data_IF_056198709860
#
_entry.id   IF_056198709860
#
_cell.length_a   1.000
_cell.length_b   1.000
_cell.length_c   1.000
_cell.angle_alpha   90.00
_cell.angle_beta   90.00
_cell.angle_gamma   90.00
#
_symmetry.space_group_name_H-M   'P 1'
#
loop_
_entity.id
_entity.type
_entity.pdbx_description
1 polymer ?
#
# COMPACT_ATOMS: atom_id res chain seq x y z
N UNK A 1 23.45 20.41 42.86
CA UNK A 1 22.57 21.15 41.97
C UNK A 1 23.04 20.16 39.88
N UNK A 2 25.02 20.08 40.27
CA UNK A 2 24.78 19.66 38.83
C UNK A 2 24.49 18.75 38.05
N UNK A 3 24.29 17.56 39.09
CA UNK A 3 23.62 16.73 38.63
C UNK A 3 22.18 16.11 37.76
N UNK A 4 21.08 17.34 38.65
CA UNK A 4 19.92 17.59 37.67
C UNK A 4 19.98 18.52 36.47
N UNK A 5 21.01 19.01 36.07
CA UNK A 5 21.14 19.86 34.75
C UNK A 5 21.26 19.05 33.28
N UNK A 6 22.53 17.89 34.35
CA UNK A 6 23.07 17.03 33.24
C UNK A 6 21.75 15.94 32.74
N UNK A 7 20.45 15.31 33.73
CA UNK A 7 19.07 14.46 33.53
C UNK A 7 18.31 15.50 32.30
N UNK A 8 18.45 16.97 32.42
CA UNK A 8 17.31 17.42 31.81
C UNK A 8 18.06 17.75 30.16
N UNK A 9 19.28 17.88 29.93
CA UNK A 9 19.96 17.65 29.10
C UNK A 9 19.45 16.22 27.90
N UNK A 10 19.74 15.18 28.63
CA UNK A 10 19.24 13.80 28.15
C UNK A 10 18.06 13.88 27.59
N UNK A 11 16.65 13.93 28.48
CA UNK A 11 15.76 14.30 27.91
C UNK A 11 15.08 14.87 27.01
N UNK A 12 16.20 16.18 26.94
CA UNK A 12 15.84 17.23 25.48
C UNK A 12 16.20 16.37 24.03
N UNK A 13 17.47 15.15 23.66
CA UNK A 13 17.69 14.74 22.96
C UNK A 13 16.71 13.79 22.59
N UNK A 14 15.54 13.01 23.29
CA UNK A 14 14.93 11.83 22.85
C UNK A 14 13.14 12.22 22.12
N UNK A 15 13.61 13.66 21.98
CA UNK A 15 12.73 14.72 20.85
C UNK A 15 12.78 14.83 19.52
N UNK A 16 13.42 14.01 19.01
CA UNK A 16 14.09 13.94 17.61
C UNK A 16 13.82 12.93 16.70
N UNK A 17 12.75 12.15 16.96
CA UNK A 17 11.80 11.10 16.40
C UNK A 17 11.44 11.82 14.96
N UNK A 18 12.07 11.55 13.91
CA UNK A 18 11.48 11.64 12.83
C UNK A 18 10.69 11.04 12.02
N UNK A 19 9.74 11.07 10.93
CA UNK A 19 8.49 9.99 10.86
C UNK A 19 9.48 9.41 10.00
N UNK A 20 9.04 8.34 10.55
CA UNK A 20 9.66 7.06 9.68
C UNK A 20 8.62 6.56 8.71
N UNK A 21 8.76 7.14 7.29
CA UNK A 21 7.99 6.46 6.65
C UNK A 21 8.22 5.05 5.74
N UNK A 22 7.41 4.21 6.94
CA UNK A 22 7.45 2.90 6.75
C UNK A 22 6.20 2.59 4.98
N UNK A 23 7.02 1.63 4.93
CA UNK A 23 5.97 0.93 3.80
C UNK A 23 4.81 0.12 4.30
N UNK A 24 3.70 0.30 3.72
CA UNK A 24 2.72 -0.93 4.15
C UNK A 24 2.44 -1.89 2.87
N UNK A 25 1.91 -3.14 3.10
CA UNK A 25 2.34 -4.27 2.28
C UNK A 25 1.35 -5.06 2.19
N UNK A 26 0.33 -5.37 0.97
CA UNK A 26 -0.98 -6.53 1.60
C UNK A 26 -0.60 -7.38 0.10
N UNK A 27 -0.47 -8.96 0.29
CA UNK A 27 -0.57 -9.79 -0.34
C UNK A 27 -1.64 -10.59 -0.30
N UNK A 28 -2.14 -10.46 -1.53
CA UNK A 28 -3.22 -11.25 -1.45
C UNK A 28 -4.02 -11.50 -2.95
N UNK A 29 -4.63 -12.31 -2.64
CA UNK A 29 -5.43 -13.16 -4.36
C UNK A 29 -6.44 -11.85 -4.65
N UNK A 30 -6.06 -11.34 -5.88
CA UNK A 30 -7.73 -10.61 -6.84
C UNK A 30 -8.70 -11.59 -6.76
N UNK A 31 -9.60 -10.72 -5.98
CA UNK A 31 -11.36 -11.57 -6.13
C UNK A 31 -12.27 -10.22 -6.66
N UNK A 32 -11.41 -9.42 -6.89
CA UNK A 32 -12.50 -8.45 -7.84
C UNK A 32 -11.53 -7.42 -8.88
N UNK A 33 -12.16 -7.13 -9.86
CA UNK A 33 -11.23 -6.14 -10.72
C UNK A 33 -12.52 -4.95 -11.55
N UNK A 34 -12.66 -3.82 -11.02
CA UNK A 34 -13.68 -2.90 -11.89
C UNK A 34 -13.40 -3.33 -13.21
N UNK A 35 -14.26 -3.45 -14.55
CA UNK A 35 -14.36 -3.24 -15.87
C UNK A 35 -14.64 -2.67 -16.50
N UNK A 36 -15.30 -1.48 -16.04
CA UNK A 36 -15.57 -0.34 -16.51
C UNK A 36 -14.50 0.51 -17.45
N UNK A 37 -15.02 0.92 -18.78
CA UNK A 37 -13.91 1.54 -19.29
C UNK A 37 -12.59 2.09 -18.85
N UNK A 38 -11.54 1.36 -19.82
CA UNK A 38 -10.18 1.62 -18.99
C UNK A 38 -9.77 3.00 -18.27
N UNK A 39 -9.79 2.68 -17.37
CA UNK A 39 -10.11 3.81 -15.74
C UNK A 39 -8.81 4.45 -15.96
N UNK A 40 -9.39 6.55 -15.55
CA UNK A 40 -8.14 6.39 -14.47
C UNK A 40 -7.02 5.91 -13.53
N UNK A 41 -8.30 5.14 -13.02
CA UNK A 41 -7.86 4.55 -11.58
C UNK A 41 -8.12 3.07 -11.83
N UNK A 42 -8.00 1.87 -11.65
CA UNK A 42 -8.13 0.50 -11.09
C UNK A 42 -8.46 -0.07 -10.19
N UNK A 43 -9.65 -0.11 -9.46
CA UNK A 43 -10.09 -0.25 -8.10
C UNK A 43 -10.13 -2.13 -8.97
N UNK A 44 -9.62 -2.54 -7.51
CA UNK A 44 -9.52 -3.96 -7.45
C UNK A 44 -9.96 -4.22 -5.78
N UNK A 45 -10.28 -5.48 -5.76
CA UNK A 45 -10.13 -6.25 -4.35
C UNK A 45 -9.31 -7.16 -4.15
N UNK A 46 -8.73 -7.30 -2.97
CA UNK A 46 -7.73 -8.12 -2.67
C UNK A 46 -8.57 -9.22 -1.43
N UNK A 47 -7.85 -10.43 -1.21
CA UNK A 47 -8.56 -11.46 -0.37
C UNK A 47 -8.13 -11.06 0.84
N UNK A 48 -6.87 -10.44 1.07
CA UNK A 48 -6.47 -10.15 2.01
C UNK A 48 -6.07 -8.78 2.43
N UNK A 49 -5.76 -8.18 3.26
CA UNK A 49 -5.80 -6.60 3.72
C UNK A 49 -4.69 -6.66 4.92
N UNK A 50 -4.68 -5.38 5.22
CA UNK A 50 -3.44 -4.75 6.29
C UNK A 50 -4.68 -4.19 7.43
N UNK A 51 -4.02 -3.23 8.42
CA UNK A 51 -4.72 -2.39 9.71
C UNK A 51 -5.26 -0.95 8.49
N UNK A 52 -5.08 -0.60 7.74
CA UNK A 52 -5.11 0.65 6.95
C UNK A 52 -6.29 0.43 6.14
N UNK A 53 -5.91 -0.65 5.42
CA UNK A 53 -6.79 -0.91 4.19
C UNK A 53 -7.21 -2.95 4.32
N UNK A 54 -8.03 -2.63 5.04
CA UNK A 54 -8.98 -4.04 5.54
C UNK A 54 -9.23 -5.06 4.30
N UNK A 55 -9.49 -6.57 4.44
CA UNK A 55 -9.77 -7.16 3.24
C UNK A 55 -11.13 -7.25 3.20
N UNK A 56 -11.55 -6.68 2.12
CA UNK A 56 -13.11 -6.52 1.34
C UNK A 56 -13.14 -4.49 0.85
N UNK A 57 -12.48 -4.11 1.64
CA UNK A 57 -12.09 -2.73 1.03
C UNK A 57 -11.33 -2.69 -0.35
N UNK A 58 -11.78 -1.69 -1.45
CA UNK A 58 -10.91 -1.68 -2.60
C UNK A 58 -9.71 -1.27 -2.47
N UNK A 59 -8.58 -1.54 -3.04
CA UNK A 59 -7.53 -0.79 -3.44
C UNK A 59 -7.57 -0.73 -5.09
N UNK A 60 -6.57 0.68 -4.68
CA UNK A 60 -6.12 1.16 -6.30
C UNK A 60 -4.98 1.32 -7.00
N UNK A 61 -4.97 1.27 -7.85
CA UNK A 61 -4.00 2.24 -9.01
C UNK A 61 -4.20 3.02 -10.08
N UNK A 62 -3.23 3.77 -9.76
CA UNK A 62 -3.80 5.15 -11.05
C UNK A 62 -1.89 5.54 -10.98
N UNK A 63 -1.62 5.63 -12.56
CA UNK A 63 -0.30 6.45 -13.39
C UNK A 63 -0.85 6.71 -14.37
N UNK A 64 0.08 6.61 -15.22
CA UNK A 64 -0.33 6.92 -16.64
C UNK A 64 -1.49 5.72 -17.43
N UNK A 65 -1.70 6.18 -18.48
CA UNK A 65 -2.65 5.21 -19.07
C UNK A 65 -2.42 4.10 -19.91
N UNK A 66 -0.78 3.58 -20.44
CA UNK A 66 0.04 2.89 -21.03
C UNK A 66 0.37 2.04 -19.51
N UNK A 67 0.56 2.61 -18.41
CA UNK A 67 0.77 1.59 -17.56
C UNK A 67 -0.43 0.70 -16.96
N UNK A 68 -1.51 1.68 -16.37
CA UNK A 68 -2.73 0.87 -16.55
C UNK A 68 -3.36 0.26 -16.77
N UNK A 69 -3.16 0.43 -18.57
CA UNK A 69 -3.42 -0.90 -19.57
C UNK A 69 -2.69 -2.10 -19.11
N UNK A 70 -1.26 -1.49 -18.57
CA UNK A 70 -0.80 -3.10 -18.42
C UNK A 70 -0.79 -3.86 -17.11
N UNK A 71 -0.98 -3.12 -16.06
CA UNK A 71 -1.47 -3.72 -14.69
C UNK A 71 -3.02 -4.08 -14.72
N UNK A 72 -3.95 -3.43 -15.11
CA UNK A 72 -4.89 -3.99 -15.53
C UNK A 72 -4.93 -5.64 -16.20
N UNK A 73 -4.17 -5.65 -16.64
CA UNK A 73 -3.96 -7.19 -17.55
C UNK A 73 -3.18 -7.96 -17.02
N UNK A 74 -2.29 -7.51 -16.24
CA UNK A 74 -1.09 -8.06 -14.89
C UNK A 74 -2.40 -8.57 -13.86
N UNK A 75 -3.46 -7.68 -13.51
CA UNK A 75 -4.09 -7.80 -12.55
C UNK A 75 -5.80 -9.09 -12.88
N UNK A 76 -5.80 -8.98 -14.45
CA UNK A 76 -6.60 -9.78 -14.58
C UNK A 76 -6.54 -11.16 -14.71
N UNK A 77 -4.43 -11.27 -15.60
CA UNK A 77 -4.27 -12.39 -15.39
C UNK A 77 -3.73 -13.15 -14.06
N UNK A 78 -3.74 -12.30 -12.58
CA UNK A 78 -3.75 -12.92 -11.64
C UNK A 78 -5.23 -13.49 -11.38
N UNK A 79 -5.82 -12.93 -11.44
CA UNK A 79 -7.15 -12.95 -11.34
C UNK A 79 -7.72 -14.87 -11.74
N UNK A 80 -7.51 -14.59 -13.31
CA UNK A 80 -8.14 -16.36 -13.76
C UNK A 80 -7.04 -17.22 -13.55
N UNK A 81 -5.37 -16.47 -13.14
CA UNK A 81 -4.88 -18.01 -12.53
C UNK A 81 -4.69 -18.45 -11.32
N UNK A 82 -5.80 -17.65 -10.47
CA UNK A 82 -5.87 -17.28 -9.08
C UNK A 82 -4.34 -17.33 -8.27
N UNK A 83 -3.36 -16.67 -9.00
CA UNK A 83 -1.92 -15.99 -8.10
C UNK A 83 -2.32 -14.98 -7.57
N UNK A 84 -1.58 -14.83 -6.60
CA UNK A 84 -1.54 -13.70 -5.36
C UNK A 84 -0.69 -12.30 -6.02
N UNK A 85 -0.99 -11.01 -5.53
CA UNK A 85 -0.47 -10.32 -5.48
C UNK A 85 -0.13 -9.40 -4.46
N UNK A 86 1.35 -8.63 -4.65
CA UNK A 86 2.04 -7.88 -3.64
C UNK A 86 1.85 -6.39 -3.80
N UNK A 87 0.71 -5.95 -3.51
CA UNK A 87 0.50 -4.19 -3.55
C UNK A 87 1.18 -3.46 -2.71
N UNK A 88 2.38 -2.62 -2.79
CA UNK A 88 3.08 -1.48 -1.40
C UNK A 88 2.27 -0.22 -2.08
N UNK A 89 2.44 0.44 -0.59
CA UNK A 89 1.73 1.70 -0.19
C UNK A 89 2.50 2.66 0.72
N UNK A 90 2.18 3.54 0.55
CA UNK A 90 3.10 4.74 1.56
C UNK A 90 2.20 4.38 3.23
N UNK A 91 2.92 4.52 4.39
CA UNK A 91 2.15 4.24 5.23
C UNK A 91 1.26 5.17 6.07
N UNK A 92 0.38 5.11 6.32
CA UNK A 92 -0.86 5.13 7.16
C UNK A 92 -1.48 6.22 5.39
N UNK A 93 -1.47 5.79 4.27
CA UNK A 93 -2.23 5.38 3.15
C UNK A 93 -3.23 5.43 3.34
N UNK A 94 -4.45 5.99 3.93
CA UNK A 94 -6.20 5.54 4.16
C UNK A 94 -6.70 5.46 2.40
N UNK A 95 -6.43 6.50 2.00
CA UNK A 95 -6.46 6.00 0.28
C UNK A 95 -6.59 4.56 -0.17
N UNK A 96 -5.86 3.64 0.33
CA UNK A 96 -5.23 2.61 -0.26
C UNK A 96 -4.50 2.64 -1.58
N UNK A 97 -3.71 3.65 -2.08
CA UNK A 97 -3.42 3.84 -3.29
C UNK A 97 -1.98 2.69 -3.31
N UNK A 98 -1.69 2.12 -4.65
CA UNK A 98 -0.52 1.64 -4.66
C UNK A 98 0.54 2.13 -5.53
N UNK A 99 1.50 1.84 -4.53
CA UNK A 99 2.64 2.80 -5.29
C UNK A 99 3.74 1.96 -5.95
N UNK A 100 3.35 0.01 -5.72
CA UNK A 100 4.26 -0.74 -6.58
C UNK A 100 3.36 -2.04 -6.74
N UNK A 101 3.41 -2.94 -7.46
CA UNK A 101 2.61 -3.85 -7.62
C UNK A 101 3.49 -4.77 -8.18
N UNK A 102 3.55 -6.36 -7.53
CA UNK A 102 4.15 -7.33 -8.09
C UNK A 102 2.76 -8.57 -8.00
N UNK A 103 3.20 -9.35 -9.11
CA UNK A 103 2.36 -10.88 -9.27
C UNK A 103 2.79 -11.50 -8.44
N UNK A 104 3.01 -12.90 -7.89
CA UNK A 104 3.72 -13.17 -6.87
C UNK A 104 3.25 -15.09 -7.05
N UNK A 105 3.55 -15.93 -6.51
CA UNK A 105 3.65 -17.08 -6.40
C UNK A 105 2.13 -17.47 -5.33
#
# INVERSE_FOLDING_TARGET
MRCILTLGCALFWMSYSDSANALQIITGKVTQIEATYMPTQIPFLLSEGNATCPAGKPVYWAKDQENNKAIYAALMSAFVSGKRVTLIMDDNDTSCTGKFIYVVD
#
